data_IF_336719952293
#
_entry.id   IF_336719952293
#
_cell.length_a   1.000
_cell.length_b   1.000
_cell.length_c   1.000
_cell.angle_alpha   90.00
_cell.angle_beta   90.00
_cell.angle_gamma   90.00
#
_symmetry.space_group_name_H-M   'P 1'
#
loop_
_entity.id
_entity.type
_entity.pdbx_description
1 polymer ?
#
# COMPACT_ATOMS: atom_id res chain seq x y z
N UNK A 1 15.95 12.25 -1.27
CA UNK A 1 14.95 10.75 -0.53
C UNK A 1 13.67 11.34 -0.21
N UNK A 2 12.67 11.51 -0.76
CA UNK A 2 11.28 11.64 0.08
C UNK A 2 11.15 10.92 1.04
N UNK A 3 10.45 11.15 2.36
CA UNK A 3 10.46 10.32 3.21
C UNK A 3 9.20 9.61 3.10
N UNK A 4 8.68 8.59 3.17
CA UNK A 4 7.29 7.67 2.81
C UNK A 4 6.44 8.26 4.51
N UNK A 5 5.96 9.30 3.58
CA UNK A 5 5.37 9.55 5.43
C UNK A 5 4.14 8.39 5.96
N UNK A 6 3.59 7.73 4.88
CA UNK A 6 2.52 6.90 5.47
C UNK A 6 3.22 5.54 5.97
N UNK A 7 4.14 5.17 5.64
CA UNK A 7 5.19 4.05 5.74
C UNK A 7 6.09 4.42 7.57
N UNK A 8 6.37 5.93 7.51
CA UNK A 8 7.19 6.02 8.58
C UNK A 8 6.66 5.09 10.23
N UNK A 9 5.33 4.58 10.63
CA UNK A 9 4.55 4.27 11.35
C UNK A 9 5.13 2.78 11.40
N UNK A 10 5.21 2.00 10.19
CA UNK A 10 5.51 0.55 10.26
C UNK A 10 7.27 0.41 10.30
N UNK A 11 7.18 -1.07 10.93
CA UNK A 11 8.07 -1.99 11.32
C UNK A 11 9.50 -1.39 10.54
N UNK A 12 10.56 -0.91 11.40
CA UNK A 12 11.59 -0.89 10.17
C UNK A 12 11.82 -1.84 9.35
N UNK A 13 11.89 -3.29 8.82
CA UNK A 13 12.12 -3.94 8.42
C UNK A 13 11.30 -4.44 6.76
N UNK A 14 9.91 -3.54 7.24
CA UNK A 14 9.07 -3.01 5.92
C UNK A 14 9.45 -1.47 5.39
N UNK A 15 9.99 -1.14 6.30
CA UNK A 15 10.64 0.20 5.40
C UNK A 15 12.10 -0.16 4.75
N UNK A 16 12.70 -0.59 5.36
CA UNK A 16 14.31 -1.35 4.53
C UNK A 16 13.75 -2.38 3.16
N UNK A 17 12.46 -2.85 3.65
CA UNK A 17 12.43 -3.76 2.38
C UNK A 17 11.86 -2.29 0.75
N UNK A 18 10.95 -1.75 1.66
CA UNK A 18 10.21 -0.99 0.71
C UNK A 18 11.37 0.08 0.04
N UNK A 19 12.37 0.50 0.86
CA UNK A 19 13.34 0.95 0.43
C UNK A 19 14.45 0.42 -0.64
N UNK A 20 14.54 -1.08 -0.89
CA UNK A 20 15.00 -1.81 -1.47
C UNK A 20 14.20 -1.95 -3.22
N UNK A 21 12.90 -2.32 -2.94
CA UNK A 21 12.59 -2.38 -4.14
C UNK A 21 12.61 -1.20 -4.65
N UNK A 22 11.83 0.26 -4.41
CA UNK A 22 12.17 1.59 -4.71
C UNK A 22 13.51 1.98 -5.64
N UNK A 23 14.74 1.78 -4.85
CA UNK A 23 15.93 1.62 -5.61
C UNK A 23 16.07 0.87 -6.53
N UNK A 24 15.52 -0.34 -6.97
CA UNK A 24 16.02 -1.50 -7.95
C UNK A 24 14.19 -0.80 -9.05
N UNK A 25 13.36 0.11 -8.81
CA UNK A 25 12.01 1.14 -9.73
C UNK A 25 11.62 -0.34 -9.64
N UNK A 26 10.97 -1.40 -8.88
CA UNK A 26 10.68 -3.20 -8.78
C UNK A 26 9.31 -2.36 -7.90
N UNK A 27 9.10 -1.71 -7.53
CA UNK A 27 7.87 -1.78 -6.29
C UNK A 27 6.09 -1.98 -6.69
N UNK A 28 6.62 -1.03 -8.06
CA UNK A 28 5.15 -1.38 -8.69
C UNK A 28 5.03 -2.20 -8.96
N UNK A 29 5.48 -3.37 -9.81
CA UNK A 29 5.76 -4.72 -10.47
C UNK A 29 5.21 -5.48 -9.08
N UNK A 30 5.93 -5.32 -8.15
CA UNK A 30 5.78 -5.93 -6.78
C UNK A 30 4.60 -5.91 -6.08
N UNK A 31 3.88 -4.55 -6.18
CA UNK A 31 2.64 -4.06 -5.49
C UNK A 31 1.66 -4.88 -6.58
N UNK A 32 1.69 -5.06 -7.74
CA UNK A 32 0.65 -5.44 -8.76
C UNK A 32 0.72 -7.22 -8.75
N UNK A 33 1.70 -8.15 -8.78
CA UNK A 33 2.06 -9.09 -8.37
C UNK A 33 1.29 -9.77 -6.91
N UNK A 34 1.53 -8.88 -6.00
CA UNK A 34 0.67 -8.72 -4.72
C UNK A 34 -0.30 -8.77 -4.41
N UNK A 35 -1.12 -7.53 -5.37
CA UNK A 35 -2.69 -7.19 -5.03
C UNK A 35 -3.05 -7.02 -6.65
N UNK A 36 -3.21 -7.96 -7.47
CA UNK A 36 -3.26 -8.03 -8.69
C UNK A 36 -4.90 -7.57 -8.53
N UNK A 37 -6.02 -7.34 -7.89
CA UNK A 37 -7.38 -6.95 -7.44
C UNK A 37 -7.31 -5.87 -7.22
N UNK A 38 -8.37 -5.16 -7.86
CA UNK A 38 -8.66 -3.53 -7.88
C UNK A 38 -9.52 -3.33 -6.32
N UNK A 39 -9.14 -2.75 -5.44
CA UNK A 39 -10.27 -2.40 -4.21
C UNK A 39 -11.66 -2.24 -4.61
N UNK A 40 -12.57 -2.87 -4.06
CA UNK A 40 -13.77 -2.54 -4.17
C UNK A 40 -14.07 -1.03 -3.69
N UNK A 41 -13.72 -1.20 -2.47
CA UNK A 41 -13.97 0.15 -1.95
C UNK A 41 -12.81 1.42 -2.75
N UNK A 42 -13.83 2.54 -3.66
CA UNK A 42 -13.32 3.32 -4.06
C UNK A 42 -14.12 4.49 -3.76
N UNK A 43 -15.13 4.69 -3.01
CA UNK A 43 -15.44 6.26 -3.06
C UNK A 43 -16.01 5.70 -1.23
N UNK A 44 -16.65 7.41 -0.95
CA UNK A 44 -16.76 7.20 0.61
C UNK A 44 -18.03 6.25 1.08
N UNK A 45 -19.09 6.53 -0.29
CA UNK A 45 -20.14 5.34 -0.36
C UNK A 45 -20.27 4.04 0.12
N UNK A 46 -19.12 4.02 -0.81
CA UNK A 46 -18.45 1.71 -0.96
C UNK A 46 -18.15 1.64 0.65
N UNK A 47 -17.18 2.65 1.11
CA UNK A 47 -16.75 2.60 2.83
C UNK A 47 -17.36 2.79 3.61
N UNK A 48 -18.20 3.26 3.76
CA UNK A 48 -19.30 3.61 4.58
C UNK A 48 -20.30 2.44 4.96
N UNK A 49 -20.92 1.80 3.57
CA UNK A 49 -21.05 0.25 3.28
C UNK A 49 -20.35 -0.87 3.86
N UNK A 50 -19.51 -0.75 3.61
CA UNK A 50 -18.39 -1.53 4.31
C UNK A 50 -18.12 -1.96 5.71
N UNK A 51 -17.85 -0.39 6.05
CA UNK A 51 -17.89 -0.15 7.87
C UNK A 51 -19.46 -0.48 8.26
N UNK A 52 -20.75 -0.46 7.51
CA UNK A 52 -21.91 -0.76 8.49
C UNK A 52 -22.49 -2.34 8.27
N UNK A 53 -21.64 -3.07 7.47
CA UNK A 53 -21.51 -4.95 7.26
C UNK A 53 -20.95 -5.60 7.95
N UNK A 54 -19.75 -4.93 8.72
CA UNK A 54 -18.96 -5.59 9.65
C UNK A 54 -19.85 -5.34 11.08
#
# INVERSE_FOLDING_TARGET
MTALKYLQAYPAALQAQVQQLIAQDRLGDYLQQRYPGRHPIQSDKALYGYALDL
#
